data_IF_801288686987
#
_entry.id   IF_801288686987
#
_cell.length_a   1.000
_cell.length_b   1.000
_cell.length_c   1.000
_cell.angle_alpha   90.00
_cell.angle_beta   90.00
_cell.angle_gamma   90.00
#
_symmetry.space_group_name_H-M   'P 1'
#
loop_
_entity.id
_entity.type
_entity.pdbx_description
1 polymer ?
#
# COMPACT_ATOMS: atom_id res chain seq x y z
N UNK A 1 -28.53 12.53 6.88
CA UNK A 1 -28.47 11.01 7.79
C UNK A 1 -27.15 11.18 8.35
N UNK A 2 -26.36 11.37 7.88
CA UNK A 2 -25.05 11.40 9.18
C UNK A 2 -25.27 12.70 10.53
N UNK A 3 -26.34 13.23 10.19
CA UNK A 3 -26.17 14.35 11.48
C UNK A 3 -27.32 14.20 12.25
N UNK A 4 -28.49 12.80 11.70
CA UNK A 4 -29.36 12.14 12.69
C UNK A 4 -28.01 11.59 13.88
N UNK A 5 -27.20 10.95 13.18
CA UNK A 5 -27.23 9.87 14.17
C UNK A 5 -26.30 10.36 15.33
N UNK A 6 -25.19 11.78 15.18
CA UNK A 6 -24.91 12.64 16.04
C UNK A 6 -26.49 12.67 17.36
N UNK A 7 -27.75 12.68 17.04
CA UNK A 7 -28.41 13.48 17.82
C UNK A 7 -29.06 11.98 18.58
N UNK A 8 -28.83 11.01 18.31
CA UNK A 8 -28.89 9.53 18.81
C UNK A 8 -28.73 9.28 20.63
N UNK A 9 -27.60 9.96 20.77
CA UNK A 9 -27.27 10.03 22.48
C UNK A 9 -27.85 11.19 23.40
N UNK A 10 -28.66 12.27 22.81
CA UNK A 10 -29.13 13.12 23.25
C UNK A 10 -30.88 12.36 23.79
N UNK A 11 -31.46 11.92 22.44
CA UNK A 11 -32.67 10.87 22.61
C UNK A 11 -32.41 10.01 23.71
N UNK A 12 -31.46 9.13 23.73
CA UNK A 12 -31.32 7.72 24.56
C UNK A 12 -30.91 8.81 26.10
N UNK A 13 -30.73 10.10 26.18
CA UNK A 13 -30.72 10.30 27.55
C UNK A 13 -32.27 10.89 27.85
N UNK A 14 -32.78 11.66 27.03
CA UNK A 14 -33.99 11.88 27.40
C UNK A 14 -35.32 11.04 27.67
N UNK A 15 -35.02 9.50 27.14
CA UNK A 15 -35.33 8.21 27.55
C UNK A 15 -34.85 7.73 28.87
N UNK A 16 -33.94 7.71 29.33
CA UNK A 16 -33.39 7.74 30.39
C UNK A 16 -34.24 8.39 31.35
N UNK A 17 -34.10 9.95 31.28
CA UNK A 17 -34.57 10.85 31.82
C UNK A 17 -36.43 10.57 32.26
N UNK A 18 -37.05 10.00 31.24
CA UNK A 18 -38.60 9.35 31.73
C UNK A 18 -38.56 8.27 31.79
N UNK A 19 -37.90 7.30 32.36
CA UNK A 19 -37.74 5.64 32.39
C UNK A 19 -37.44 5.52 33.67
N UNK A 20 -36.29 6.24 33.96
CA UNK A 20 -35.86 6.09 35.49
C UNK A 20 -36.42 6.89 36.79
N UNK A 21 -36.88 5.00 37.17
CA UNK A 21 -37.19 5.36 38.75
C UNK A 21 -36.47 6.63 39.74
N UNK A 22 -35.58 6.55 39.63
CA UNK A 22 -34.79 7.73 40.37
C UNK A 22 -34.03 8.71 39.75
N UNK A 23 -33.73 9.93 39.87
CA UNK A 23 -33.15 10.91 39.02
C UNK A 23 -31.85 10.56 38.99
N UNK A 24 -30.99 10.49 37.69
CA UNK A 24 -29.84 10.42 37.32
C UNK A 24 -29.18 11.39 37.59
N UNK A 25 -27.90 11.82 38.26
CA UNK A 25 -26.75 12.45 38.52
C UNK A 25 -26.35 13.38 36.50
N UNK A 26 -26.36 14.44 36.74
CA UNK A 26 -26.06 14.86 35.01
C UNK A 26 -24.94 14.49 34.53
N UNK A 27 -23.69 13.37 35.59
CA UNK A 27 -22.45 12.58 34.93
C UNK A 27 -22.41 11.51 34.50
N UNK A 28 -24.05 10.71 35.12
CA UNK A 28 -24.24 9.98 34.28
C UNK A 28 -24.84 10.53 32.51
N UNK A 29 -25.42 11.16 32.35
CA UNK A 29 -25.95 11.70 31.18
C UNK A 29 -24.91 12.11 30.17
N UNK A 30 -23.71 12.99 31.00
CA UNK A 30 -22.42 13.53 30.08
C UNK A 30 -21.99 11.90 29.89
N UNK A 31 -21.43 11.36 30.82
CA UNK A 31 -20.66 10.40 30.37
C UNK A 31 -21.29 9.03 28.80
N UNK A 32 -23.02 9.17 28.97
CA UNK A 32 -23.56 8.49 28.42
C UNK A 32 -23.04 9.03 26.92
N UNK A 33 -23.46 10.87 26.66
CA UNK A 33 -23.41 11.42 25.17
C UNK A 33 -22.20 11.50 24.67
N UNK A 34 -20.62 11.35 25.92
CA UNK A 34 -19.44 12.12 25.71
C UNK A 34 -18.88 10.18 24.72
N UNK A 35 -19.38 8.91 25.49
CA UNK A 35 -18.86 7.67 25.41
C UNK A 35 -19.42 7.36 24.18
N UNK A 36 -20.92 7.75 23.73
CA UNK A 36 -21.65 7.91 22.30
C UNK A 36 -21.53 8.19 21.28
N UNK A 37 -20.54 9.53 21.57
CA UNK A 37 -20.33 10.64 20.34
C UNK A 37 -18.65 9.87 20.25
N UNK A 38 -17.82 9.68 21.28
CA UNK A 38 -16.81 9.06 20.97
C UNK A 38 -16.56 7.34 19.68
N UNK A 39 -17.69 6.62 20.23
CA UNK A 39 -17.66 5.44 19.79
C UNK A 39 -17.86 5.88 17.80
N UNK A 40 -19.00 6.49 18.29
CA UNK A 40 -20.11 7.19 16.53
C UNK A 40 -18.74 7.65 15.97
N UNK A 41 -18.03 8.93 16.40
CA UNK A 41 -16.54 9.54 15.64
C UNK A 41 -15.50 8.58 15.06
N UNK A 42 -15.32 7.28 16.07
CA UNK A 42 -14.21 6.57 15.54
C UNK A 42 -14.57 5.72 14.58
N UNK A 43 -15.94 5.32 14.91
CA UNK A 43 -16.58 4.23 13.47
C UNK A 43 -16.41 5.55 12.46
N UNK A 44 -17.11 6.36 12.25
CA UNK A 44 -17.30 7.43 11.32
C UNK A 44 -15.81 7.57 10.61
N UNK A 45 -15.05 8.06 11.18
CA UNK A 45 -14.00 8.53 10.96
C UNK A 45 -13.02 7.07 10.48
N UNK A 46 -13.31 5.76 10.37
CA UNK A 46 -12.73 4.95 10.10
C UNK A 46 -13.21 4.26 9.05
N UNK A 47 -14.65 4.42 8.65
CA UNK A 47 -15.18 4.07 7.78
C UNK A 47 -15.01 5.45 6.46
N UNK A 48 -14.81 6.88 7.12
CA UNK A 48 -14.51 7.92 5.88
C UNK A 48 -13.13 7.67 5.42
N UNK A 49 -11.88 6.78 6.53
CA UNK A 49 -10.46 6.45 6.14
C UNK A 49 -10.93 5.08 5.29
N UNK A 50 -11.67 4.58 4.81
CA UNK A 50 -11.60 3.23 4.07
C UNK A 50 -12.51 3.80 2.36
N UNK A 51 -12.78 4.76 2.68
CA UNK A 51 -13.50 5.74 1.69
C UNK A 51 -12.11 6.21 0.28
N UNK A 52 -11.60 6.54 1.50
CA UNK A 52 -10.28 7.56 0.62
C UNK A 52 -8.95 6.72 0.63
N UNK A 53 -9.38 5.62 1.45
CA UNK A 53 -7.91 4.65 1.24
C UNK A 53 -7.56 4.20 -0.27
N UNK A 54 -6.61 4.07 -0.93
CA UNK A 54 -6.05 3.41 -2.50
C UNK A 54 -4.43 3.17 -1.96
N UNK A 55 -4.42 2.03 -3.33
CA UNK A 55 -3.10 1.50 -2.95
C UNK A 55 -2.21 1.96 -4.46
N UNK A 56 -1.05 2.33 -4.53
CA UNK A 56 -0.29 2.56 -5.80
C UNK A 56 0.77 1.76 -5.81
N UNK A 57 1.53 1.09 -7.13
CA UNK A 57 2.19 0.45 -6.96
C UNK A 57 3.69 0.69 -7.42
N UNK A 58 4.69 0.53 -6.79
CA UNK A 58 5.93 1.29 -7.07
C UNK A 58 6.88 0.37 -7.69
N UNK A 59 8.00 0.95 -8.58
CA UNK A 59 8.82 -0.23 -8.83
C UNK A 59 10.45 0.10 -7.75
N UNK A 60 10.49 -1.21 -7.02
CA UNK A 60 11.76 -1.29 -6.30
C UNK A 60 12.53 -1.90 -6.33
N UNK A 61 13.93 -2.94 -5.80
CA UNK A 61 14.81 -3.47 -6.23
C UNK A 61 15.38 -4.01 -5.10
N UNK A 62 15.69 -5.28 -5.01
CA UNK A 62 16.56 -5.48 -4.10
C UNK A 62 17.83 -4.59 -3.54
N UNK A 63 17.84 -3.99 -2.15
CA UNK A 63 19.08 -2.92 -2.01
C UNK A 63 19.74 -3.87 -1.15
N UNK A 64 19.58 -4.98 -0.44
CA UNK A 64 20.38 -5.75 0.60
C UNK A 64 19.51 -7.25 0.94
N UNK A 65 20.72 -8.23 1.07
CA UNK A 65 19.63 -9.34 1.64
C UNK A 65 20.57 -9.55 2.74
N UNK A 66 19.91 -9.91 3.66
CA UNK A 66 21.07 -10.82 4.95
C UNK A 66 20.25 -11.80 5.62
N UNK A 67 21.07 -12.29 6.24
CA UNK A 67 20.83 -13.76 6.94
C UNK A 67 21.71 -13.59 8.82
N UNK A 68 20.47 -13.76 9.70
CA UNK A 68 20.93 -13.96 10.73
C UNK A 68 20.86 -15.27 11.14
N UNK A 69 22.19 -15.52 12.12
CA UNK A 69 22.41 -16.68 12.97
C UNK A 69 21.15 -17.19 13.67
N UNK A 70 20.58 -18.03 14.50
CA UNK A 70 19.96 -18.73 14.97
C UNK A 70 20.54 -17.86 16.62
N UNK A 71 19.58 -17.39 17.73
CA UNK A 71 20.42 -16.64 18.84
C UNK A 71 19.10 -16.77 19.85
N UNK A 72 19.40 -16.74 20.98
CA UNK A 72 18.19 -16.39 22.24
C UNK A 72 18.19 -15.61 22.91
N UNK A 73 17.16 -14.44 23.05
CA UNK A 73 16.86 -13.57 23.83
C UNK A 73 16.29 -13.37 25.28
N UNK A 74 16.98 -13.14 26.10
CA UNK A 74 16.98 -12.68 27.49
C UNK A 74 15.99 -11.80 27.75
N UNK A 75 14.56 -12.26 27.95
CA UNK A 75 13.33 -11.34 28.56
C UNK A 75 13.69 -10.84 29.89
N UNK A 76 14.08 -9.89 30.62
CA UNK A 76 14.02 -9.46 31.83
C UNK A 76 12.31 -8.91 32.42
N UNK A 77 11.71 -9.70 33.31
CA UNK A 77 10.28 -9.52 33.50
C UNK A 77 10.45 -9.37 35.11
N UNK A 78 9.22 -9.19 35.75
CA UNK A 78 8.67 -9.03 37.35
C UNK A 78 7.22 -10.00 37.31
N UNK A 79 7.74 -10.92 38.13
CA UNK A 79 6.73 -12.04 38.57
C UNK A 79 5.95 -11.46 39.98
N UNK A 80 4.93 -11.07 40.28
CA UNK A 80 4.18 -11.14 40.95
C UNK A 80 3.83 -12.40 41.99
N UNK A 81 4.67 -13.05 43.13
CA UNK A 81 4.35 -14.39 43.70
C UNK A 81 3.88 -13.76 44.64
N UNK A 82 2.68 -14.80 45.49
CA UNK A 82 1.93 -14.98 46.81
C UNK A 82 2.97 -15.63 47.85
N UNK A 83 3.38 -14.64 48.53
CA UNK A 83 4.10 -14.70 49.86
C UNK A 83 3.61 -14.76 51.15
N UNK A 84 2.42 -14.88 51.16
CA UNK A 84 1.63 -14.77 52.12
C UNK A 84 0.18 -14.08 52.47
N UNK A 85 -0.54 -14.43 53.46
CA UNK A 85 -1.58 -13.06 53.71
C UNK A 85 -1.79 -12.64 55.19
N UNK A 86 -2.38 -11.30 55.10
CA UNK A 86 -2.32 -10.31 55.63
C UNK A 86 -3.63 -11.32 57.14
N UNK A 87 -3.49 -10.26 58.44
CA UNK A 87 -4.27 -10.73 59.18
C UNK A 87 -5.98 -10.93 58.80
N UNK A 88 -5.79 -9.66 57.68
CA UNK A 88 -7.45 -9.80 56.82
C UNK A 88 -7.68 -10.90 56.15
N UNK A 89 -6.82 -11.18 55.95
CA UNK A 89 -7.25 -13.01 54.62
C UNK A 89 -6.50 -12.48 53.26
N UNK A 90 -6.10 -10.74 52.96
CA UNK A 90 -5.67 -10.38 51.68
C UNK A 90 -4.31 -11.38 51.45
N UNK A 91 -4.05 -11.35 49.87
CA UNK A 91 -2.45 -12.00 49.50
C UNK A 91 -1.89 -11.06 49.65
N UNK A 92 -0.61 -11.47 50.37
CA UNK A 92 0.49 -10.55 49.80
C UNK A 92 1.24 -10.85 48.92
N UNK A 93 1.91 -10.43 47.91
CA UNK A 93 2.89 -10.25 46.81
C UNK A 93 4.31 -10.37 47.04
N UNK A 94 5.07 -10.67 46.46
CA UNK A 94 6.59 -10.27 46.54
C UNK A 94 6.92 -10.34 44.98
N UNK A 95 7.36 -9.14 44.55
CA UNK A 95 7.69 -9.33 43.37
C UNK A 95 9.31 -9.81 42.93
N UNK A 96 9.46 -10.58 41.82
CA UNK A 96 10.37 -11.88 41.91
C UNK A 96 11.31 -11.17 40.26
N UNK A 97 11.74 -11.35 40.50
CA UNK A 97 12.63 -10.98 38.88
C UNK A 97 12.68 -12.33 38.02
N UNK A 98 11.98 -12.85 36.80
CA UNK A 98 12.47 -13.59 36.09
C UNK A 98 13.12 -13.24 34.76
N UNK A 99 13.82 -14.55 33.81
CA UNK A 99 14.00 -14.40 32.69
C UNK A 99 13.68 -15.29 32.08
N UNK A 100 12.78 -15.40 31.34
CA UNK A 100 12.36 -15.93 30.11
C UNK A 100 13.51 -15.40 28.76
N UNK A 101 13.38 -16.94 28.40
CA UNK A 101 14.59 -17.19 27.02
C UNK A 101 13.78 -17.81 25.96
N UNK A 102 13.78 -16.96 24.64
CA UNK A 102 12.99 -17.01 23.25
C UNK A 102 13.94 -17.36 22.35
N UNK A 103 13.88 -18.20 21.99
CA UNK A 103 14.90 -18.80 20.69
C UNK A 103 14.52 -18.13 19.41
N UNK A 104 14.97 -17.53 18.49
CA UNK A 104 15.24 -16.76 17.32
C UNK A 104 15.82 -17.47 16.84
N UNK A 105 14.75 -18.39 15.32
CA UNK A 105 15.59 -19.06 14.47
C UNK A 105 16.93 -18.33 13.51
N UNK A 106 17.72 -19.02 12.96
CA UNK A 106 18.24 -18.73 11.93
C UNK A 106 17.40 -18.18 10.60
N UNK A 107 17.03 -16.84 9.99
CA UNK A 107 16.54 -16.44 9.05
C UNK A 107 17.21 -15.95 8.18
N UNK A 108 16.89 -15.73 6.37
CA UNK A 108 17.04 -14.87 5.90
C UNK A 108 16.11 -13.47 5.23
N UNK A 109 16.74 -12.63 4.77
CA UNK A 109 15.85 -11.43 5.01
C UNK A 109 16.28 -10.99 3.34
N UNK A 110 15.41 -10.39 2.69
CA UNK A 110 15.86 -9.00 1.93
C UNK A 110 15.20 -7.78 1.82
N UNK A 111 15.88 -6.86 2.03
CA UNK A 111 15.34 -5.28 2.07
C UNK A 111 15.81 -4.85 0.61
N UNK A 112 14.70 -4.08 0.40
CA UNK A 112 13.83 -3.32 -0.66
C UNK A 112 14.81 -2.13 -0.89
N UNK A 113 14.74 -1.26 -2.18
CA UNK A 113 15.05 0.46 -2.17
C UNK A 113 14.63 1.36 -1.26
N UNK A 114 12.81 0.74 -0.71
CA UNK A 114 12.38 1.19 0.18
C UNK A 114 12.30 0.84 1.67
N UNK A 115 13.41 0.02 1.81
CA UNK A 115 13.29 -0.52 3.31
C UNK A 115 12.69 -1.34 3.98
N UNK A 116 11.49 -1.89 2.90
CA UNK A 116 10.74 -3.03 3.45
C UNK A 116 11.41 -4.01 3.51
N UNK A 117 11.28 -5.00 4.54
CA UNK A 117 12.12 -6.12 5.02
C UNK A 117 11.06 -7.87 4.70
N UNK A 118 11.59 -8.52 3.70
CA UNK A 118 10.48 -9.76 3.70
C UNK A 118 11.63 -10.69 3.69
N UNK A 119 10.68 -12.03 4.55
CA UNK A 119 11.43 -13.35 4.63
C UNK A 119 12.05 -13.89 3.64
N UNK A 120 12.46 -14.37 3.22
CA UNK A 120 13.41 -15.08 1.91
C UNK A 120 14.11 -16.46 1.78
N UNK A 121 13.97 -17.62 1.43
CA UNK A 121 15.05 -19.24 1.62
C UNK A 121 15.90 -18.55 1.06
N UNK A 122 16.67 -19.84 1.94
CA UNK A 122 18.09 -19.91 1.92
C UNK A 122 18.57 -19.81 0.35
N UNK A 123 17.83 -20.67 -0.63
CA UNK A 123 18.68 -20.51 -1.97
C UNK A 123 18.58 -19.40 -2.82
N UNK A 124 17.33 -18.74 -2.40
CA UNK A 124 17.71 -17.33 -2.76
C UNK A 124 18.10 -16.33 -2.42
N UNK A 125 18.37 -16.49 -0.91
CA UNK A 125 19.95 -15.71 -0.38
C UNK A 125 21.43 -15.86 -1.17
N UNK A 126 21.34 -16.86 -1.43
CA UNK A 126 22.46 -17.38 -1.44
C UNK A 126 22.97 -17.33 -3.81
N UNK A 127 21.39 -17.17 -4.20
CA UNK A 127 21.28 -16.74 -5.74
C UNK A 127 21.97 -15.43 -5.82
N UNK A 128 21.30 -14.53 -5.00
CA UNK A 128 21.98 -13.26 -4.90
C UNK A 128 22.99 -12.66 -4.24
N UNK A 129 22.96 -13.24 -3.71
CA UNK A 129 24.75 -13.01 -2.88
C UNK A 129 26.06 -13.63 -4.25
N UNK A 130 24.96 -14.45 -4.74
CA UNK A 130 26.64 -15.10 -6.07
C UNK A 130 26.30 -14.66 -6.67
N UNK A 131 25.04 -13.67 -7.62
CA UNK A 131 25.32 -13.05 -8.55
C UNK A 131 25.74 -11.52 -8.40
N UNK A 132 25.71 -11.31 -7.41
CA UNK A 132 26.11 -9.80 -7.01
C UNK A 132 28.05 -10.40 -6.92
N UNK A 133 28.35 -11.02 -6.60
CA UNK A 133 29.75 -11.30 -6.39
C UNK A 133 30.39 -10.80 -5.42
N UNK A 134 29.83 -9.79 -4.86
CA UNK A 134 30.35 -8.67 -3.38
C UNK A 134 30.70 -9.65 -2.42
N UNK A 135 31.60 -8.86 -1.65
CA UNK A 135 31.82 -9.84 0.10
C UNK A 135 30.79 -9.96 0.87
N UNK A 136 30.91 -10.77 1.33
CA UNK A 136 30.20 -10.71 2.43
C UNK A 136 30.46 -9.66 3.86
N UNK A 137 29.44 -9.10 4.13
CA UNK A 137 30.15 -7.44 5.24
C UNK A 137 29.77 -8.52 6.28
N UNK A 138 29.66 -9.03 7.61
CA UNK A 138 29.85 -9.55 8.89
C UNK A 138 29.43 -8.40 9.51
N UNK A 139 27.40 -9.29 10.56
CA UNK A 139 26.97 -7.98 11.28
C UNK A 139 26.76 -8.73 12.18
N UNK A 140 27.20 -8.06 13.18
CA UNK A 140 27.81 -8.26 14.49
C UNK A 140 26.65 -7.92 15.81
N UNK A 141 25.82 -7.87 16.22
CA UNK A 141 24.98 -7.61 17.37
C UNK A 141 25.40 -7.46 19.04
N UNK A 142 25.11 -6.64 19.15
CA UNK A 142 26.01 -7.13 21.07
C UNK A 142 24.76 -6.34 21.41
N UNK A 143 24.55 -6.48 23.26
CA UNK A 143 23.45 -6.60 23.83
C UNK A 143 23.08 -7.11 25.31
N UNK A 144 22.58 -6.63 26.50
CA UNK A 144 22.46 -7.15 27.43
C UNK A 144 21.36 -8.42 27.76
N UNK A 145 20.45 -8.77 26.64
CA UNK A 145 19.25 -9.30 26.18
C UNK A 145 19.59 -10.69 25.36
N UNK A 146 20.87 -10.91 24.67
CA UNK A 146 21.49 -11.47 24.05
C UNK A 146 21.87 -12.44 25.23
N UNK A 147 21.64 -13.60 24.97
CA UNK A 147 22.54 -14.98 25.12
C UNK A 147 23.73 -15.24 25.14
N UNK A 148 25.06 -14.78 25.91
CA UNK A 148 26.16 -14.79 25.54
C UNK A 148 26.61 -13.77 25.00
N UNK A 149 25.96 -12.57 25.10
CA UNK A 149 25.95 -10.82 24.90
C UNK A 149 26.29 -10.43 23.47
N UNK A 150 26.58 -11.43 22.38
CA UNK A 150 26.44 -11.37 21.15
C UNK A 150 25.69 -12.22 19.94
N UNK A 151 24.83 -11.67 19.04
CA UNK A 151 24.51 -12.40 17.80
C UNK A 151 25.63 -11.62 16.45
N UNK A 152 25.43 -12.93 15.81
CA UNK A 152 26.09 -13.15 14.59
C UNK A 152 24.98 -12.93 13.05
N UNK A 153 25.45 -12.49 12.11
CA UNK A 153 24.86 -12.62 11.20
C UNK A 153 25.77 -11.79 9.36
N UNK A 154 25.27 -12.12 8.27
CA UNK A 154 26.17 -11.53 7.37
C UNK A 154 24.83 -10.99 5.99
N UNK A 155 25.66 -10.37 5.57
CA UNK A 155 24.53 -9.54 4.37
C UNK A 155 25.48 -8.79 3.23
N UNK A 156 24.91 -9.22 1.99
CA UNK A 156 25.28 -8.43 0.85
C UNK A 156 24.36 -7.30 0.62
N UNK A 157 25.57 -6.26 -0.31
CA UNK A 157 24.51 -4.99 -0.14
C UNK A 157 25.03 -4.50 -1.97
N UNK A 158 23.58 -4.08 -2.12
CA UNK A 158 23.62 -3.78 -4.29
C UNK A 158 24.80 -2.70 -4.11
N UNK A 159 24.84 -1.60 -2.92
CA UNK A 159 25.35 0.01 -3.16
C UNK A 159 26.75 -0.87 -3.07
N UNK A 160 27.41 -1.66 -2.61
CA UNK A 160 28.82 -2.16 -3.15
C UNK A 160 29.04 -2.51 -4.97
N UNK A 161 27.95 -2.38 -5.10
CA UNK A 161 27.77 -2.71 -6.56
C UNK A 161 27.95 -1.50 -7.52
N UNK A 162 26.70 -0.40 -7.19
CA UNK A 162 26.84 0.67 -7.49
C UNK A 162 28.20 1.72 -7.10
N UNK A 163 28.80 1.40 -6.17
CA UNK A 163 30.16 2.20 -6.05
C UNK A 163 31.09 2.62 -7.36
N UNK A 164 30.53 1.49 -8.12
CA UNK A 164 31.43 1.62 -9.56
C UNK A 164 30.89 2.04 -10.83
N UNK A 165 29.48 2.37 -10.44
CA UNK A 165 28.82 3.25 -12.11
C UNK A 165 28.71 4.71 -11.72
N UNK A 166 29.28 5.66 -12.41
CA UNK A 166 29.48 6.91 -12.10
C UNK A 166 27.43 7.57 -12.17
N UNK A 167 27.07 7.52 -11.06
CA UNK A 167 26.31 8.70 -10.90
C UNK A 167 25.55 9.29 -11.97
N UNK A 168 26.17 9.72 -13.20
CA UNK A 168 25.27 10.65 -14.26
C UNK A 168 25.24 9.57 -15.31
N UNK A 169 25.62 7.99 -15.44
CA UNK A 169 25.38 6.93 -15.86
C UNK A 169 24.07 6.15 -16.36
N UNK A 170 23.30 5.91 -17.30
CA UNK A 170 22.03 5.25 -17.11
C UNK A 170 22.47 4.02 -16.96
N UNK A 171 22.43 2.83 -15.75
CA UNK A 171 23.13 1.51 -15.32
C UNK A 171 22.42 0.41 -15.96
N UNK A 172 20.82 0.66 -16.12
CA UNK A 172 20.45 -0.09 -17.79
C UNK A 172 20.69 -0.47 -18.82
N UNK A 173 21.62 0.67 -19.24
CA UNK A 173 22.55 0.36 -20.61
C UNK A 173 23.60 -0.34 -20.52
N UNK A 174 24.48 -0.88 -19.17
CA UNK A 174 25.05 -1.91 -18.95
C UNK A 174 24.68 -3.36 -18.68
N UNK A 175 25.20 -3.94 -19.80
CA UNK A 175 24.42 -5.66 -19.45
C UNK A 175 24.99 -6.06 -17.94
N UNK A 176 26.27 -5.82 -17.93
CA UNK A 176 26.86 -6.71 -16.47
C UNK A 176 25.71 -5.81 -14.80
N UNK A 177 25.37 -4.94 -14.53
CA UNK A 177 24.86 -4.50 -14.28
C UNK A 177 23.36 -4.68 -13.78
N UNK A 178 22.83 -4.46 -15.68
CA UNK A 178 21.54 -5.30 -15.89
C UNK A 178 21.29 -6.59 -15.23
N UNK A 179 22.29 -7.67 -15.16
CA UNK A 179 22.32 -9.36 -15.11
C UNK A 179 22.13 -9.22 -13.20
N UNK A 180 22.65 -8.13 -12.42
CA UNK A 180 22.91 -7.99 -11.18
C UNK A 180 21.88 -7.51 -10.71
N UNK A 181 20.86 -7.02 -10.92
CA UNK A 181 19.65 -6.17 -10.74
C UNK A 181 18.27 -7.04 -10.45
N UNK A 182 18.07 -6.93 -9.49
CA UNK A 182 16.57 -7.54 -9.13
C UNK A 182 15.47 -6.92 -8.74
N UNK A 183 14.76 -6.56 -9.90
CA UNK A 183 13.42 -5.66 -9.75
C UNK A 183 12.39 -6.15 -8.68
N UNK A 184 11.66 -5.31 -8.33
CA UNK A 184 10.50 -5.82 -7.10
C UNK A 184 9.85 -5.05 -8.08
N UNK A 185 7.82 -5.17 -7.04
CA UNK A 185 6.92 -4.05 -7.27
C UNK A 185 6.38 -4.09 -5.78
N UNK A 186 6.20 -3.03 -5.04
CA UNK A 186 5.43 -3.08 -4.18
C UNK A 186 4.80 -1.88 -4.18
N UNK A 187 3.77 -2.19 -2.81
CA UNK A 187 2.14 -1.45 -2.55
C UNK A 187 2.51 -0.36 -1.65
N UNK A 188 2.29 0.45 -2.28
CA UNK A 188 2.16 1.80 -0.86
C UNK A 188 0.70 2.14 -0.82
N UNK A 189 0.00 2.27 0.53
CA UNK A 189 -0.94 3.30 0.51
C UNK A 189 -1.12 4.17 0.58
N UNK A 190 -2.11 4.86 0.13
CA UNK A 190 -2.16 6.91 -0.27
C UNK A 190 -3.63 7.22 0.32
N UNK A 191 -3.72 8.30 0.48
CA UNK A 191 -5.27 9.05 0.47
C UNK A 191 -5.68 9.42 -0.94
N UNK A 192 -6.67 8.61 -1.70
CA UNK A 192 -7.08 9.37 -2.65
C UNK A 192 -8.80 9.61 -2.63
N UNK A 193 -8.53 11.28 -2.40
CA UNK A 193 -10.47 11.58 -2.60
C UNK A 193 -11.09 12.26 -3.66
N UNK A 194 -10.35 11.58 -5.05
CA UNK A 194 -10.83 11.83 -6.42
C UNK A 194 -12.23 11.01 -6.39
N UNK A 195 -11.13 9.32 -6.36
CA UNK A 195 -12.13 8.34 -6.08
C UNK A 195 -13.74 8.25 -6.05
N UNK A 196 -13.79 8.89 -4.97
CA UNK A 196 -15.29 8.70 -4.02
C UNK A 196 -15.46 9.93 -4.15
N UNK A 197 -15.19 11.50 -4.58
CA UNK A 197 -15.77 12.46 -4.60
C UNK A 197 -17.03 12.77 -5.68
N UNK A 198 -17.87 13.52 -5.41
CA UNK A 198 -18.83 14.04 -6.37
C UNK A 198 -18.11 15.22 -7.54
N UNK A 199 -16.90 15.14 -7.56
CA UNK A 199 -15.93 15.99 -8.45
C UNK A 199 -16.48 15.89 -9.75
N UNK A 200 -15.88 16.42 -11.06
CA UNK A 200 -15.80 17.05 -11.67
C UNK A 200 -14.58 15.38 -13.00
N UNK A 201 -14.23 14.69 -12.18
CA UNK A 201 -12.85 13.86 -12.41
C UNK A 201 -13.91 12.35 -11.94
N UNK A 202 -15.34 12.16 -11.84
CA UNK A 202 -15.89 11.14 -11.96
C UNK A 202 -15.74 10.55 -13.47
N UNK A 203 -15.42 9.35 -13.27
CA UNK A 203 -15.10 8.21 -14.57
C UNK A 203 -16.57 7.46 -14.75
N UNK A 204 -17.02 7.11 -15.89
CA UNK A 204 -18.00 6.27 -16.24
C UNK A 204 -17.76 4.83 -15.67
N UNK A 205 -18.43 4.33 -14.92
CA UNK A 205 -19.12 3.06 -14.36
C UNK A 205 -18.88 2.22 -15.10
N UNK A 206 -17.35 0.80 -15.31
CA UNK A 206 -18.02 -0.06 -16.45
C UNK A 206 -17.64 -1.36 -15.24
N UNK A 207 -18.92 -2.06 -15.62
CA UNK A 207 -18.53 -3.11 -14.68
C UNK A 207 -17.42 -4.56 -15.67
N UNK A 208 -16.94 -5.49 -14.27
CA UNK A 208 -16.03 -6.22 -15.29
C UNK A 208 -17.12 -7.11 -16.22
N UNK A 209 -17.92 -7.55 -16.28
CA UNK A 209 -18.92 -8.20 -17.42
C UNK A 209 -18.75 -7.11 -18.76
N UNK A 210 -19.06 -5.45 -18.48
CA UNK A 210 -18.63 -5.13 -19.78
C UNK A 210 -17.45 -4.34 -20.25
N UNK A 211 -16.67 -4.65 -19.07
CA UNK A 211 -14.87 -4.46 -19.72
C UNK A 211 -14.51 -5.47 -20.31
N UNK A 212 -15.18 -7.11 -20.30
CA UNK A 212 -14.35 -8.28 -21.03
C UNK A 212 -15.24 -8.45 -22.03
N UNK A 213 -16.40 -7.61 -22.33
CA UNK A 213 -17.47 -7.60 -23.48
C UNK A 213 -16.55 -6.86 -24.29
N UNK A 214 -15.44 -5.68 -23.73
CA UNK A 214 -15.19 -4.92 -24.53
C UNK A 214 -13.58 -5.24 -24.77
N UNK A 215 -13.15 -6.09 -24.45
CA UNK A 215 -11.73 -6.84 -24.35
C UNK A 215 -11.23 -5.43 -23.83
N UNK A 216 -11.35 -4.87 -22.03
CA UNK A 216 -10.35 -3.91 -21.93
C UNK A 216 -9.65 -5.02 -21.20
N UNK A 217 -8.32 -4.20 -20.32
CA UNK A 217 -7.69 -5.02 -19.28
C UNK A 217 -8.21 -5.11 -18.21
N UNK A 218 -8.31 -5.94 -16.93
CA UNK A 218 -8.55 -6.19 -15.67
C UNK A 218 -6.89 -5.47 -15.46
N UNK A 219 -6.90 -4.89 -14.07
CA UNK A 219 -5.75 -4.55 -13.37
C UNK A 219 -4.36 -5.66 -13.13
N UNK A 220 -3.84 -5.69 -13.68
CA UNK A 220 -3.14 -6.56 -13.15
C UNK A 220 -1.91 -7.03 -12.02
N UNK A 221 -2.80 -8.35 -10.81
CA UNK A 221 -2.26 -8.55 -9.44
C UNK A 221 -0.65 -8.63 -9.93
N UNK A 222 0.09 -7.92 -8.79
CA UNK A 222 1.43 -8.40 -7.94
C UNK A 222 1.14 -9.40 -7.57
N UNK A 223 2.05 -10.40 -8.15
CA UNK A 223 2.71 -11.86 -7.97
C UNK A 223 4.29 -12.22 -7.69
N UNK A 224 4.07 -12.46 -6.59
CA UNK A 224 6.12 -12.69 -6.38
C UNK A 224 6.80 -12.13 -6.08
N UNK A 225 6.72 -10.74 -6.12
CA UNK A 225 6.88 -9.30 -5.50
C UNK A 225 7.01 -8.61 -7.21
N UNK A 226 6.13 -9.02 -8.53
CA UNK A 226 6.20 -8.64 -10.05
C UNK A 226 4.82 -8.44 -10.39
N UNK A 227 4.63 -7.37 -10.67
CA UNK A 227 3.66 -6.70 -11.59
C UNK A 227 3.63 -7.05 -13.34
N UNK A 228 2.93 -7.50 -14.02
CA UNK A 228 2.77 -7.68 -15.54
C UNK A 228 2.71 -5.95 -16.02
N UNK A 229 3.80 -5.27 -16.81
CA UNK A 229 3.61 -4.43 -17.18
C UNK A 229 3.27 -4.03 -18.50
N UNK A 230 3.33 -5.25 -19.50
CA UNK A 230 2.78 -4.98 -20.88
C UNK A 230 1.63 -5.90 -21.21
N UNK A 231 0.28 -5.60 -21.45
CA UNK A 231 -0.68 -6.56 -21.43
C UNK A 231 -1.29 -6.62 -23.00
N UNK A 232 -2.17 -7.63 -23.50
CA UNK A 232 -2.54 -7.44 -24.84
C UNK A 232 -1.92 -8.43 -25.55
N UNK A 233 -0.33 -7.92 -25.51
CA UNK A 233 0.34 -9.08 -26.89
C UNK A 233 1.69 -9.66 -26.40
N UNK A 234 1.99 -10.59 -26.55
CA UNK A 234 3.01 -11.44 -26.43
C UNK A 234 4.38 -10.98 -27.03
N UNK A 235 5.21 -10.38 -25.53
CA UNK A 235 6.67 -10.29 -26.21
C UNK A 235 7.60 -11.01 -25.82
N UNK A 236 8.73 -10.91 -25.94
CA UNK A 236 10.07 -11.64 -25.73
C UNK A 236 10.44 -11.38 -24.08
N UNK A 237 11.16 -12.62 -23.64
CA UNK A 237 11.25 -11.89 -21.92
C UNK A 237 12.23 -10.98 -22.18
N UNK A 238 12.91 -10.20 -22.90
CA UNK A 238 14.31 -9.54 -22.88
C UNK A 238 13.28 -8.02 -23.01
N UNK A 239 12.05 -7.98 -23.83
CA UNK A 239 10.71 -6.90 -23.77
C UNK A 239 10.61 -6.86 -22.54
N UNK A 240 9.58 -8.03 -21.98
CA UNK A 240 9.53 -7.63 -20.38
C UNK A 240 10.41 -7.53 -19.54
N UNK A 241 11.73 -7.90 -19.48
CA UNK A 241 12.88 -7.59 -18.66
C UNK A 241 13.08 -6.06 -18.70
N UNK A 242 13.20 -5.66 -19.88
CA UNK A 242 13.79 -4.31 -19.73
C UNK A 242 12.68 -3.28 -19.23
N UNK A 243 11.40 -3.49 -19.39
CA UNK A 243 10.29 -2.77 -19.02
C UNK A 243 10.37 -2.75 -17.34
N UNK A 244 10.42 -4.05 -16.73
CA UNK A 244 10.65 -4.24 -15.05
C UNK A 244 11.73 -3.66 -14.76
N UNK A 245 12.73 -3.47 -15.07
CA UNK A 245 13.81 -2.53 -14.91
C UNK A 245 13.79 -1.74 -14.75
N UNK A 246 13.21 -0.93 -15.77
CA UNK A 246 12.71 0.45 -16.35
C UNK A 246 11.90 0.63 -15.01
N UNK A 247 10.75 0.13 -14.80
CA UNK A 247 9.99 0.51 -13.23
C UNK A 247 10.78 0.52 -12.31
N UNK A 248 11.72 -0.54 -11.86
CA UNK A 248 12.07 -0.81 -10.48
C UNK A 248 13.47 0.46 -10.25
N UNK A 249 14.19 0.80 -11.24
CA UNK A 249 15.26 1.95 -11.46
C UNK A 249 14.64 3.21 -11.84
N UNK A 250 13.82 3.38 -12.70
CA UNK A 250 13.56 5.02 -12.76
C UNK A 250 12.17 4.74 -12.18
N UNK A 251 11.37 4.03 -11.91
CA UNK A 251 10.02 4.01 -10.83
C UNK A 251 10.61 4.62 -9.75
N UNK A 252 11.07 4.26 -9.34
CA UNK A 252 11.58 4.18 -7.72
C UNK A 252 12.50 6.04 -7.57
N UNK A 253 13.21 6.15 -8.83
CA UNK A 253 13.49 7.39 -8.48
C UNK A 253 12.58 8.62 -8.55
N UNK A 254 11.37 8.35 -9.71
CA UNK A 254 10.78 9.25 -9.85
C UNK A 254 9.24 9.22 -9.40
N UNK A 255 8.71 7.93 -8.86
CA UNK A 255 7.36 7.74 -8.27
C UNK A 255 6.68 7.53 -9.46
N UNK A 256 6.90 6.73 -10.56
CA UNK A 256 6.72 6.00 -11.59
C UNK A 256 6.31 4.85 -12.29
N UNK A 257 5.48 4.47 -12.70
CA UNK A 257 4.97 3.04 -13.06
C UNK A 257 4.47 3.10 -14.52
N UNK A 258 5.00 2.36 -15.49
CA UNK A 258 4.56 2.42 -16.69
C UNK A 258 3.53 1.10 -16.94
N UNK A 259 2.43 1.19 -17.62
CA UNK A 259 1.77 0.08 -18.34
C UNK A 259 2.07 0.55 -20.05
N UNK A 260 2.09 -0.74 -20.99
CA UNK A 260 2.06 -0.48 -21.83
C UNK A 260 0.77 -1.35 -22.54
N UNK A 261 -0.23 -1.38 -22.85
CA UNK A 261 -1.83 -1.91 -23.43
C UNK A 261 -1.93 -1.63 -24.56
N UNK A 262 -1.72 -3.03 -25.42
CA UNK A 262 -1.52 -3.22 -26.41
C UNK A 262 -2.96 -3.78 -26.83
N UNK A 263 -3.66 -3.14 -27.74
CA UNK A 263 -5.26 -3.29 -28.09
C UNK A 263 -5.23 -3.40 -30.17
N UNK A 264 -5.96 -4.51 -30.63
CA UNK A 264 -6.47 -4.27 -31.90
C UNK A 264 -6.94 -2.62 -32.40
N UNK A 265 -6.16 -2.80 -33.29
CA UNK A 265 -6.65 -1.32 -33.96
C UNK A 265 -8.09 -0.90 -34.53
N UNK A 266 -8.55 -1.61 -34.97
CA UNK A 266 -9.83 -1.72 -35.35
C UNK A 266 -10.62 -2.03 -34.52
N UNK A 267 -10.40 -1.76 -32.97
CA UNK A 267 -11.33 -1.13 -32.23
C UNK A 267 -11.33 0.40 -31.85
N UNK A 268 -10.49 1.26 -32.84
CA UNK A 268 -10.14 2.77 -32.63
C UNK A 268 -9.81 3.27 -31.02
N UNK A 269 -9.40 4.54 -31.13
CA UNK A 269 -8.86 5.22 -29.73
C UNK A 269 -9.41 5.02 -28.94
N UNK A 270 -11.06 5.15 -29.03
CA UNK A 270 -11.73 4.95 -28.29
C UNK A 270 -12.26 4.24 -27.08
N UNK A 271 -11.34 2.68 -27.39
CA UNK A 271 -11.17 1.70 -26.64
C UNK A 271 -10.17 2.28 -25.29
N UNK A 272 -9.07 3.08 -25.55
CA UNK A 272 -8.46 3.78 -24.46
C UNK A 272 -9.01 4.46 -23.61
N UNK A 273 -10.36 5.58 -24.01
CA UNK A 273 -10.30 6.17 -23.07
C UNK A 273 -11.53 5.46 -22.15
N UNK A 274 -12.35 3.90 -22.65
CA UNK A 274 -12.95 2.93 -22.16
C UNK A 274 -12.20 2.67 -21.09
N UNK A 275 -10.67 1.93 -21.49
CA UNK A 275 -10.14 1.66 -20.52
C UNK A 275 -9.39 2.67 -19.16
N UNK A 276 -8.87 4.11 -19.56
CA UNK A 276 -9.17 4.89 -18.90
C UNK A 276 -10.33 5.22 -18.05
N UNK A 277 -11.59 4.93 -18.45
CA UNK A 277 -12.62 4.80 -17.49
C UNK A 277 -12.97 3.35 -16.52
N UNK A 278 -12.33 2.36 -16.82
CA UNK A 278 -12.38 1.14 -16.30
C UNK A 278 -11.17 1.00 -14.60
N UNK A 279 -10.17 1.84 -15.60
CA UNK A 279 -9.05 1.79 -14.19
C UNK A 279 -9.63 2.73 -13.45
N UNK A 280 -10.55 3.86 -13.66
CA UNK A 280 -10.27 5.25 -12.93
C UNK A 280 -8.97 6.01 -13.10
N UNK A 281 -8.92 6.19 -14.28
CA UNK A 281 -7.70 6.99 -14.62
C UNK A 281 -5.97 6.72 -14.47
N UNK A 282 -5.99 5.41 -13.62
CA UNK A 282 -5.05 4.91 -13.02
C UNK A 282 -4.52 5.73 -11.57
N UNK A 283 -3.36 4.85 -11.37
CA UNK A 283 -3.19 5.09 -9.93
C UNK A 283 -2.28 6.13 -9.77
N UNK A 284 -2.06 7.42 -9.24
CA UNK A 284 -1.35 8.41 -9.42
C UNK A 284 -0.13 8.63 -9.89
N UNK A 285 0.81 7.42 -9.90
CA UNK A 285 2.35 7.22 -10.01
C UNK A 285 2.01 6.92 -11.93
N UNK A 286 1.11 6.05 -12.35
CA UNK A 286 0.87 5.55 -13.35
C UNK A 286 1.13 6.05 -14.37
N UNK A 287 1.72 5.88 -15.79
CA UNK A 287 2.10 6.24 -16.62
C UNK A 287 0.95 5.19 -18.17
N UNK A 288 -0.04 5.11 -18.33
CA UNK A 288 -0.53 4.01 -19.16
C UNK A 288 -0.48 4.55 -20.56
N UNK A 289 0.08 3.61 -21.56
CA UNK A 289 0.30 3.97 -22.71
C UNK A 289 -0.56 2.59 -23.32
N UNK A 290 -1.20 3.46 -24.50
CA UNK A 290 -2.44 2.37 -25.27
C UNK A 290 -1.98 2.47 -26.42
N UNK A 291 -1.68 1.49 -26.77
CA UNK A 291 -1.69 1.06 -28.51
C UNK A 291 -2.50 0.13 -29.06
N UNK A 292 -2.92 0.92 -30.21
CA UNK A 292 -3.84 0.45 -31.55
C UNK A 292 -2.87 -0.65 -32.20
N UNK A 293 -2.72 -1.96 -32.57
CA UNK A 293 -1.68 -2.39 -33.51
C UNK A 293 -2.46 -3.22 -34.77
N UNK A 294 -1.71 -3.02 -35.49
CA UNK A 294 -2.58 -3.90 -36.76
C UNK A 294 -1.34 -4.67 -37.00
N UNK A 295 -1.03 -5.70 -36.93
CA UNK A 295 0.10 -6.46 -36.93
C UNK A 295 1.55 -5.63 -36.05
N UNK A 296 2.39 -5.45 -36.83
CA UNK A 296 4.02 -4.67 -36.11
C UNK A 296 3.44 -3.01 -36.26
N UNK A 297 2.25 -3.00 -36.90
CA UNK A 297 2.11 -1.28 -37.04
C UNK A 297 1.23 -0.47 -36.10
N UNK A 298 1.78 0.14 -35.68
CA UNK A 298 0.71 1.37 -34.28
C UNK A 298 0.10 2.06 -35.18
N UNK A 299 -1.34 2.12 -35.42
CA UNK A 299 -2.08 3.07 -35.86
C UNK A 299 -2.73 3.82 -35.10
N UNK A 300 -2.91 3.77 -33.53
CA UNK A 300 -3.16 4.86 -32.72
C UNK A 300 -2.19 4.75 -31.52
N UNK A 301 -2.03 6.11 -30.56
CA UNK A 301 -1.47 5.75 -29.33
C UNK A 301 -2.43 6.72 -28.61
N UNK A 302 -3.08 6.00 -27.51
CA UNK A 302 -3.42 7.39 -26.64
C UNK A 302 -2.66 7.23 -25.29
N UNK A 303 -1.87 7.79 -24.63
CA UNK A 303 -1.25 7.61 -22.98
C UNK A 303 -2.38 8.91 -22.24
N UNK A 304 -2.35 8.09 -21.37
CA UNK A 304 -2.76 9.15 -20.23
C UNK A 304 -2.16 8.74 -18.42
N UNK A 305 -2.38 9.51 -17.51
CA UNK A 305 -2.02 9.33 -16.00
C UNK A 305 -2.33 10.97 -15.63
N UNK A 306 -2.21 10.52 -13.96
CA UNK A 306 -2.11 11.69 -13.09
C UNK A 306 -1.04 12.69 -13.04
N UNK A 307 -0.66 12.93 -13.89
CA UNK A 307 0.31 14.40 -13.86
C UNK A 307 0.40 15.33 -14.21
N UNK A 308 1.09 16.73 -13.85
CA UNK A 308 0.47 17.91 -13.31
C UNK A 308 0.42 18.42 -14.64
N UNK A 309 1.87 18.49 -15.67
CA UNK A 309 1.70 18.84 -17.08
C UNK A 309 1.68 17.15 -18.00
N UNK A 310 1.03 17.15 -18.69
CA UNK A 310 0.57 15.73 -19.80
C UNK A 310 1.84 16.31 -20.97
N UNK A 311 2.64 16.83 -20.66
CA UNK A 311 3.87 16.76 -21.63
C UNK A 311 4.59 15.65 -22.53
N UNK A 312 4.71 14.60 -21.35
CA UNK A 312 4.95 13.01 -21.52
C UNK A 312 4.51 12.29 -22.33
N UNK A 313 2.69 12.45 -21.97
CA UNK A 313 1.08 12.02 -22.74
C UNK A 313 1.81 12.64 -24.10
N UNK A 314 1.60 13.43 -24.67
CA UNK A 314 1.61 14.21 -25.93
C UNK A 314 2.95 13.99 -26.56
N UNK A 315 4.10 13.80 -25.94
CA UNK A 315 5.27 13.76 -26.88
C UNK A 315 5.19 12.09 -27.11
N UNK A 316 4.97 10.93 -26.21
CA UNK A 316 4.44 9.91 -26.32
C UNK A 316 3.87 9.37 -27.36
N UNK A 317 2.59 10.06 -27.57
CA UNK A 317 1.87 9.78 -28.89
C UNK A 317 2.37 10.61 -29.89
N UNK A 318 3.18 11.35 -29.98
CA UNK A 318 3.91 12.18 -31.59
C UNK A 318 4.91 11.38 -31.44
N UNK A 319 5.58 10.58 -30.70
CA UNK A 319 6.74 9.26 -30.96
C UNK A 319 6.11 8.27 -31.58
N UNK A 320 5.14 7.85 -31.47
CA UNK A 320 4.40 6.47 -31.96
C UNK A 320 3.65 7.12 -33.44
N UNK A 321 3.36 8.51 -33.57
CA UNK A 321 2.94 8.94 -34.74
C UNK A 321 4.70 9.14 -35.94
N UNK A 322 5.28 9.22 -35.40
CA UNK A 322 6.68 9.35 -35.96
C UNK A 322 7.42 8.10 -36.08
N UNK A 323 6.87 7.04 -35.44
CA UNK A 323 7.53 5.77 -35.68
C UNK A 323 6.53 4.48 -35.49
N UNK A 324 6.40 4.50 -37.04
CA UNK A 324 4.44 3.66 -36.86
C UNK A 324 4.86 1.81 -36.42
N UNK A 325 6.02 1.92 -36.64
CA UNK A 325 6.56 0.40 -36.79
C UNK A 325 6.91 0.36 -35.06
N UNK A 326 6.01 -0.59 -34.77
CA UNK A 326 5.71 -1.15 -33.16
C UNK A 326 7.51 -1.56 -32.99
N UNK A 327 8.35 -0.64 -32.10
CA UNK A 327 9.67 -0.89 -31.25
C UNK A 327 9.34 -0.47 -29.83
N UNK A 328 9.15 -1.43 -29.07
CA UNK A 328 9.60 -1.09 -27.18
C UNK A 328 10.58 -0.80 -26.40
N UNK A 329 11.50 -1.85 -27.26
CA UNK A 329 12.69 -1.19 -26.72
C UNK A 329 13.12 -0.17 -27.51
N UNK A 330 13.16 0.63 -28.64
CA UNK A 330 13.45 1.79 -28.98
C UNK A 330 12.53 3.11 -28.23
N UNK A 331 11.37 2.28 -27.88
CA UNK A 331 10.44 3.42 -27.04
C UNK A 331 10.96 3.68 -25.26
N UNK A 332 11.04 2.93 -25.08
CA UNK A 332 11.90 2.27 -23.42
C UNK A 332 12.77 3.34 -23.30
N UNK A 333 14.26 3.22 -24.04
CA UNK A 333 14.84 4.06 -24.31
C UNK A 333 14.79 5.42 -24.40
N UNK A 334 13.68 5.84 -25.21
CA UNK A 334 13.36 6.88 -25.55
C UNK A 334 12.38 7.65 -24.11
N UNK A 335 12.00 6.70 -23.31
CA UNK A 335 11.41 7.14 -22.17
C UNK A 335 12.26 7.62 -21.39
N UNK A 336 13.58 6.93 -21.06
CA UNK A 336 14.73 6.90 -20.54
C UNK A 336 15.10 8.26 -20.12
N UNK A 337 15.11 8.76 -21.54
CA UNK A 337 15.85 10.01 -21.96
C UNK A 337 14.81 10.94 -21.84
N UNK A 338 13.93 10.93 -21.53
CA UNK A 338 12.69 11.84 -21.31
C UNK A 338 11.95 11.73 -20.15
N UNK A 339 12.59 11.06 -19.09
CA UNK A 339 12.11 10.59 -17.89
C UNK A 339 11.92 12.26 -16.90
N UNK A 340 12.45 13.19 -17.00
CA UNK A 340 12.57 13.97 -16.66
C UNK A 340 11.46 15.15 -17.07
N UNK A 341 10.55 14.97 -17.64
CA UNK A 341 9.11 15.39 -18.02
C UNK A 341 7.59 14.94 -16.87
N UNK A 342 8.42 13.61 -16.38
CA UNK A 342 7.51 12.97 -16.07
C UNK A 342 7.41 14.08 -14.40
N UNK A 343 5.88 14.48 -13.96
CA UNK A 343 5.69 15.33 -12.64
C UNK A 343 4.68 14.80 -12.26
N UNK A 344 4.40 13.88 -11.38
CA UNK A 344 3.63 13.41 -10.70
C UNK A 344 2.76 14.13 -10.22
N UNK A 345 1.56 13.84 -10.09
CA UNK A 345 0.42 14.92 -9.23
C UNK A 345 0.42 14.48 -7.99
N UNK A 346 0.54 15.84 -7.01
CA UNK A 346 0.68 15.58 -5.69
C UNK A 346 -0.96 15.48 -5.06
N UNK A 347 -1.70 14.54 -4.95
CA UNK A 347 -2.72 14.27 -4.61
C UNK A 347 -3.38 14.75 -3.50
N UNK A 348 -2.33 15.61 -2.60
CA UNK A 348 -3.29 17.06 -1.33
C UNK A 348 -3.60 17.97 -2.15
N UNK A 349 -3.25 18.21 -3.39
CA UNK A 349 -4.03 19.07 -4.06
C UNK A 349 -5.02 19.16 -4.53
N UNK A 350 -6.07 17.59 -4.05
CA UNK A 350 -7.22 17.33 -4.14
C UNK A 350 -7.99 17.60 -2.40
N UNK A 351 -6.96 18.21 -1.54
CA UNK A 351 -7.72 18.24 -0.10
C UNK A 351 -9.04 18.74 -0.16
N UNK A 352 -9.08 19.52 -0.94
CA UNK A 352 -10.49 20.38 -0.87
C UNK A 352 -11.71 19.62 -1.22
N UNK A 353 -11.54 18.35 -1.87
CA UNK A 353 -12.40 17.23 -2.16
C UNK A 353 -12.88 17.08 -1.54
N UNK A 354 -14.43 17.25 -1.11
CA UNK A 354 -15.18 16.33 0.11
C UNK A 354 -16.05 14.86 -0.38
N UNK A 355 -15.54 13.91 0.76
CA UNK A 355 -16.03 12.44 0.71
C UNK A 355 -17.18 12.05 1.32
N UNK A 356 -18.19 11.79 1.03
CA UNK A 356 -19.44 11.58 1.76
C UNK A 356 -19.08 9.59 2.06
N UNK A 357 -19.70 9.44 3.07
CA UNK A 357 -20.12 8.01 3.34
C UNK A 357 -21.30 7.09 2.02
N UNK A 358 -20.82 6.04 1.48
CA UNK A 358 -21.78 5.44 0.63
C UNK A 358 -22.97 5.51 1.39
N UNK A 359 -24.47 5.16 0.73
CA UNK A 359 -25.75 5.20 1.49
C UNK A 359 -25.58 3.41 2.42
N UNK A 360 -25.10 2.86 2.01
CA UNK A 360 -24.81 1.17 2.73
C UNK A 360 -23.67 1.54 4.25
N UNK A 361 -22.22 2.49 4.18
CA UNK A 361 -21.91 2.49 5.53
C UNK A 361 -22.37 4.24 6.48
N UNK A 362 -23.40 4.35 5.47
CA UNK A 362 -24.81 5.20 6.32
C UNK A 362 -25.33 4.57 7.43
N UNK A 363 -25.77 3.77 6.91
CA UNK A 363 -26.86 2.43 7.47
C UNK A 363 -26.34 2.15 8.10
N UNK A 364 -25.04 1.27 7.91
CA UNK A 364 -24.46 0.61 9.17
C UNK A 364 -23.79 1.79 10.67
N UNK A 365 -23.34 3.10 10.03
CA UNK A 365 -23.06 3.60 10.84
C UNK A 365 -24.69 3.85 12.16
N UNK A 366 -25.47 4.04 11.59
CA UNK A 366 -26.74 4.55 12.21
C UNK A 366 -26.86 3.47 12.59
N UNK A 367 -27.13 1.78 12.45
CA UNK A 367 -26.95 0.84 13.11
C UNK A 367 -25.95 0.82 14.08
N UNK A 368 -24.70 1.17 14.08
CA UNK A 368 -24.02 1.09 15.06
C UNK A 368 -24.25 2.01 16.21
N UNK A 369 -24.27 3.34 15.62
CA UNK A 369 -24.77 4.32 16.88
C UNK A 369 -26.45 3.79 17.65
N UNK A 370 -27.07 3.00 16.68
CA UNK A 370 -28.23 2.41 17.46
C UNK A 370 -27.83 1.55 18.96
N UNK A 371 -27.16 0.42 18.24
CA UNK A 371 -26.85 -0.15 19.19
C UNK A 371 -25.38 0.00 20.61
N UNK A 372 -24.71 1.06 20.28
CA UNK A 372 -23.95 1.70 21.21
C UNK A 372 -25.00 2.31 22.17
N UNK A 373 -25.79 3.00 21.73
CA UNK A 373 -27.05 3.91 22.34
C UNK A 373 -27.87 2.70 23.49
N UNK A 374 -28.22 1.96 22.78
CA UNK A 374 -29.69 0.77 23.28
C UNK A 374 -28.54 0.03 24.27
N UNK A 375 -26.95 -0.24 23.93
CA UNK A 375 -25.83 -1.01 24.68
C UNK A 375 -25.76 0.37 26.57
N UNK A 376 -25.37 1.28 25.92
CA UNK A 376 -25.46 2.36 27.40
C UNK A 376 -26.40 2.38 28.46
N UNK A 377 -27.59 2.29 27.38
CA UNK A 377 -28.90 2.45 28.01
C UNK A 377 -29.44 1.29 29.36
N UNK A 378 -28.79 0.17 28.74
CA UNK A 378 -29.38 -1.29 29.36
C UNK A 378 -28.12 -0.93 30.05
N UNK A 379 -26.97 -0.71 29.95
CA UNK A 379 -25.89 -0.67 31.49
C UNK A 379 -26.23 0.31 32.75
N UNK A 380 -27.06 1.46 32.08
CA UNK A 380 -27.40 2.27 32.87
C UNK A 380 -28.75 1.91 33.72
N UNK A 381 -29.81 1.00 33.01
CA UNK A 381 -30.68 0.40 34.01
C UNK A 381 -30.60 -0.70 34.68
N UNK A 382 -29.24 -1.39 34.02
CA UNK A 382 -29.06 -2.60 35.27
C UNK A 382 -28.50 -2.00 36.84
N UNK A 383 -27.39 -1.29 36.61
CA UNK A 383 -26.65 -0.51 37.40
C UNK A 383 -28.07 0.21 38.44
N UNK A 384 -28.96 0.44 37.92
CA UNK A 384 -30.12 0.94 38.89
C UNK A 384 -31.20 0.13 39.37
N UNK A 385 -30.82 -1.57 38.64
CA UNK A 385 -31.47 -2.31 39.15
C UNK A 385 -33.06 -2.37 38.62
N UNK A 386 -33.18 -1.55 37.71
CA UNK A 386 -34.07 -1.80 36.47
C UNK A 386 -34.69 -3.01 35.28
N UNK A 387 -33.66 -3.33 35.21
CA UNK A 387 -33.24 -4.77 34.28
C UNK A 387 -32.13 -5.57 35.08
#
# INVERSE_FOLDING_TARGET
MTTLVYLLPILTCLFLYSTSPVPLSWEYYACAIGASWLLTALIHWMMYKSRIADDEFLGSYISQVRHEEAWTELIHYVEQVPCGRTSSGKIIYKSVPRVRHVYHPECWEMISSYGTIQSISRSYYDQVCSTWGTPLNRLHFTGANIQGGVRFGQSCSFQDILEGVQADSNPLLNDDFRSRFFPLTEQHAYENKVRNSHSIFKFEEISSKRAKELGLFDYPPVKNNFQECILGRQFSEDIHRQYELFNAWFGFRHEMHVFILCFDAAKGMGIAEKQRAYWEGGNRNEFIVCLGLDGDMVKWCHAFSWMDEPVLSVKTEAYFREHDQLDLSAYCTWMQENISLWKRKDFRDFDYLTVSLSTTQNYLLLAFALAVNVGIAAVILHNLGVL
#
